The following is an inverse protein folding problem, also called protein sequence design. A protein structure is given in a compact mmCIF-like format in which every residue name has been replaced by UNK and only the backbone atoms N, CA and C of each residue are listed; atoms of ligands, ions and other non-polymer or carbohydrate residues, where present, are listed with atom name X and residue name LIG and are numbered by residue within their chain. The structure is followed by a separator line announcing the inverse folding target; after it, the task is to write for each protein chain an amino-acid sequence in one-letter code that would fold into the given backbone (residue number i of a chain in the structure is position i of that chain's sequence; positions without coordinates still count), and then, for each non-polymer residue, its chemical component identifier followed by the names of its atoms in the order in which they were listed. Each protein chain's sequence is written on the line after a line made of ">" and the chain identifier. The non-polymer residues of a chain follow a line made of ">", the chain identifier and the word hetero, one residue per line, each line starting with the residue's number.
data_IF_004552033879
#
_entry.id   IF_004552033879
#
_cell.length_a   1.000
_cell.length_b   1.000
_cell.length_c   1.000
_cell.angle_alpha   90.00
_cell.angle_beta   90.00
_cell.angle_gamma   90.00
#
_symmetry.space_group_name_H-M   'P 1'
#
loop_
_entity.id
_entity.type
_entity.pdbx_description
1 polymer ?
#
# COMPACT_ATOMS: atom_id res chain seq x y z
N UNK A 1 7.55 -14.49 14.97
CA UNK A 1 7.96 -13.44 13.45
C UNK A 1 7.04 -13.09 12.59
N UNK A 2 5.92 -14.24 12.02
CA UNK A 2 5.25 -13.43 11.18
C UNK A 2 3.86 -12.23 12.33
N UNK A 3 3.69 -12.28 13.42
CA UNK A 3 2.87 -11.24 13.86
C UNK A 3 3.73 -10.35 13.89
N UNK A 4 5.13 -10.06 14.14
CA UNK A 4 6.15 -8.93 13.78
C UNK A 4 6.09 -8.41 13.32
N UNK A 5 5.90 -8.58 12.10
CA UNK A 5 6.05 -8.24 10.24
C UNK A 5 4.34 -7.73 9.74
N UNK A 6 3.49 -8.30 10.76
CA UNK A 6 2.03 -8.14 10.73
C UNK A 6 1.74 -9.03 9.08
N UNK A 7 1.87 -10.49 9.21
CA UNK A 7 1.74 -11.28 8.29
C UNK A 7 0.47 -11.30 7.31
N UNK A 8 -0.53 -11.00 8.34
CA UNK A 8 -2.30 -10.87 7.99
C UNK A 8 -2.43 -9.45 6.96
N UNK A 9 -1.48 -8.17 6.75
CA UNK A 9 -1.45 -7.22 6.08
C UNK A 9 -1.24 -7.51 5.20
N UNK A 10 -0.64 -8.45 4.70
CA UNK A 10 0.29 -9.33 3.48
C UNK A 10 -0.79 -9.46 2.60
N UNK A 11 -2.13 -10.04 2.84
CA UNK A 11 -3.29 -10.39 2.08
C UNK A 11 -3.93 -8.84 1.89
N UNK A 12 -3.99 -7.44 2.60
CA UNK A 12 -5.07 -6.80 2.04
C UNK A 12 -3.58 -6.15 0.48
N UNK A 13 -2.73 -6.29 0.62
CA UNK A 13 -1.75 -5.39 -0.36
C UNK A 13 -2.07 -6.73 -1.69
N UNK A 14 -2.28 -7.96 -1.93
CA UNK A 14 -2.48 -8.59 -2.61
C UNK A 14 -3.22 -8.23 -3.85
N UNK A 15 -4.82 -8.09 -3.64
CA UNK A 15 -5.50 -7.98 -4.33
C UNK A 15 -5.05 -6.96 -5.21
N UNK A 16 -4.11 -5.95 -4.99
CA UNK A 16 -3.96 -4.91 -5.66
C UNK A 16 -3.15 -5.40 -6.96
N UNK A 17 -1.66 -6.24 -7.08
CA UNK A 17 -1.10 -6.94 -7.74
C UNK A 17 -1.88 -7.56 -8.55
N UNK A 18 -2.76 -8.41 -7.72
CA UNK A 18 -3.94 -9.41 -8.76
C UNK A 18 -4.47 -8.89 -9.51
N UNK A 19 -5.46 -7.59 -9.36
CA UNK A 19 -5.79 -6.65 -10.18
C UNK A 19 -5.51 -6.05 -11.22
N UNK A 20 -3.79 -5.76 -11.22
CA UNK A 20 -3.42 -5.35 -12.50
C UNK A 20 -2.53 -6.67 -13.14
N UNK A 21 -2.32 -8.08 -13.04
CA UNK A 21 -2.38 -9.47 -13.02
C UNK A 21 -3.38 -9.38 -14.53
N UNK A 22 -4.43 -9.27 -13.84
CA UNK A 22 -5.56 -9.83 -14.40
C UNK A 22 -6.04 -8.97 -15.69
N UNK A 23 -6.47 -7.54 -15.09
CA UNK A 23 -6.01 -6.31 -16.25
C UNK A 23 -5.08 -6.39 -17.07
N UNK A 24 -3.68 -7.04 -17.33
CA UNK A 24 -2.62 -6.64 -18.06
C UNK A 24 -2.29 -8.10 -18.32
N UNK A 25 -3.52 -9.41 -18.40
CA UNK A 25 -3.85 -10.72 -19.10
C UNK A 25 -4.83 -10.49 -20.03
N UNK A 26 -5.97 -9.65 -19.37
CA UNK A 26 -7.54 -9.65 -19.76
C UNK A 26 -8.00 -10.81 -19.39
N UNK A 27 -7.52 -11.53 -18.82
CA UNK A 27 -8.33 -12.72 -17.93
C UNK A 27 -7.25 -13.19 -17.34
N UNK A 28 -7.17 -14.79 -17.30
CA UNK A 28 -6.43 -15.42 -16.33
C UNK A 28 -4.54 -14.76 -16.43
N UNK A 29 -3.85 -15.11 -15.81
CA UNK A 29 -1.98 -14.50 -15.85
C UNK A 29 -1.54 -15.89 -15.74
N UNK A 30 -1.82 -16.89 -15.46
CA UNK A 30 -1.49 -18.04 -15.58
C UNK A 30 -0.91 -18.25 -14.24
N UNK A 31 -0.63 -20.01 -13.66
CA UNK A 31 -0.19 -19.96 -12.45
C UNK A 31 1.34 -19.48 -12.24
N UNK A 32 1.90 -19.70 -13.16
CA UNK A 32 3.07 -19.08 -12.79
C UNK A 32 3.63 -18.02 -12.61
N UNK A 33 3.00 -16.86 -13.17
CA UNK A 33 3.29 -15.46 -13.13
C UNK A 33 2.17 -15.05 -11.42
N UNK A 34 1.21 -15.82 -11.39
CA UNK A 34 0.32 -15.62 -9.94
C UNK A 34 1.15 -16.31 -9.03
N UNK A 35 2.02 -17.36 -8.99
CA UNK A 35 3.27 -17.58 -8.15
C UNK A 35 4.00 -17.19 -7.82
N UNK A 36 4.80 -16.32 -8.64
CA UNK A 36 5.84 -15.69 -8.70
C UNK A 36 5.85 -13.87 -8.22
N UNK A 37 4.28 -13.55 -8.48
CA UNK A 37 4.15 -12.49 -8.55
C UNK A 37 3.71 -12.27 -6.69
N UNK A 38 2.96 -13.42 -6.07
CA UNK A 38 2.69 -13.87 -4.91
C UNK A 38 4.44 -13.62 -3.65
N UNK A 39 5.29 -14.32 -4.69
CA UNK A 39 6.21 -14.46 -3.91
C UNK A 39 7.12 -13.66 -3.64
N UNK A 40 6.61 -12.47 -4.77
CA UNK A 40 7.03 -11.24 -5.01
C UNK A 40 6.96 -10.15 -3.96
N UNK A 41 5.64 -10.54 -4.14
CA UNK A 41 4.77 -9.30 -3.08
C UNK A 41 5.30 -9.78 -1.39
N UNK A 42 5.34 -11.31 -1.23
CA UNK A 42 5.51 -11.58 -0.03
C UNK A 42 6.91 -11.33 0.70
N UNK A 43 7.70 -11.34 -0.61
CA UNK A 43 9.24 -11.44 -0.40
C UNK A 43 8.95 -9.54 0.35
N UNK A 44 8.68 -9.09 -0.57
CA UNK A 44 8.87 -7.19 -0.60
C UNK A 44 8.20 -6.58 0.71
N UNK A 45 6.91 -7.20 0.68
CA UNK A 45 6.16 -6.81 1.55
C UNK A 45 7.50 -7.35 3.31
N UNK A 46 8.04 -9.11 3.53
CA UNK A 46 8.57 -8.97 4.51
C UNK A 46 9.42 -8.04 4.87
N UNK A 47 10.61 -8.16 3.72
CA UNK A 47 11.63 -7.02 3.71
C UNK A 47 11.25 -5.39 4.39
N UNK A 48 10.25 -4.83 3.69
CA UNK A 48 9.76 -3.47 4.19
C UNK A 48 9.09 -3.31 5.60
N UNK A 49 8.76 -4.71 6.02
CA UNK A 49 8.45 -4.81 7.55
C UNK A 49 9.28 -4.89 8.39
N UNK A 50 10.31 -5.79 8.40
CA UNK A 50 11.24 -6.22 8.59
C UNK A 50 12.42 -4.87 9.09
N UNK A 51 12.54 -4.32 7.79
CA UNK A 51 13.43 -3.06 7.71
C UNK A 51 13.07 -1.99 8.47
N UNK A 52 11.54 -1.62 8.66
CA UNK A 52 10.68 -0.85 9.50
C UNK A 52 10.50 -0.87 10.89
N UNK A 53 10.74 -2.06 11.43
CA UNK A 53 11.27 -2.42 12.72
C UNK A 53 12.55 -2.62 13.59
N UNK A 54 13.26 -2.56 12.49
CA UNK A 54 14.39 -1.96 12.77
C UNK A 54 14.59 -0.49 12.78
N UNK A 55 14.25 0.39 11.76
CA UNK A 55 14.73 1.45 11.06
C UNK A 55 14.00 2.76 12.38
N UNK A 56 12.67 2.20 12.92
CA UNK A 56 11.70 2.84 13.76
C UNK A 56 11.66 2.15 15.10
N UNK A 57 12.80 1.52 15.23
CA UNK A 57 12.86 0.89 17.23
C UNK A 57 12.70 1.90 17.80
N UNK A 58 13.42 2.92 17.63
CA UNK A 58 13.41 3.89 18.90
C UNK A 58 12.34 4.72 18.71
N UNK A 59 11.75 5.29 17.67
CA UNK A 59 10.57 6.00 17.88
C UNK A 59 9.09 5.08 18.32
N UNK A 60 9.46 4.16 17.55
CA UNK A 60 8.38 2.64 18.13
C UNK A 60 8.17 2.82 19.85
N UNK A 61 9.45 2.81 20.32
CA UNK A 61 9.79 2.54 22.00
C UNK A 61 8.78 3.79 22.83
N UNK A 62 9.11 4.73 22.32
CA UNK A 62 8.49 6.51 22.37
C UNK A 62 6.96 6.30 22.58
N UNK A 63 6.68 5.45 21.69
CA UNK A 63 5.00 5.08 21.18
C UNK A 63 4.20 4.65 21.58
N UNK A 64 3.25 4.87 22.91
CA UNK A 64 2.41 4.55 23.82
C UNK A 64 1.75 2.75 22.60
N UNK A 65 1.51 3.48 21.49
CA UNK A 65 0.92 2.55 20.35
C UNK A 65 1.93 1.53 20.26
N UNK A 66 2.65 1.45 19.87
CA UNK A 66 3.56 0.95 19.24
C UNK A 66 4.64 0.27 20.45
N UNK A 67 4.95 0.50 21.34
CA UNK A 67 6.28 0.45 22.04
C UNK A 67 5.93 -1.23 22.66
N UNK A 68 4.99 -1.52 22.62
CA UNK A 68 4.96 -3.28 23.31
C UNK A 68 5.30 -3.79 21.67
N UNK A 69 5.93 -3.15 20.65
CA UNK A 69 6.08 -4.37 19.54
C UNK A 69 7.12 -5.27 19.86
N UNK A 70 7.14 -6.09 18.82
CA UNK A 70 8.21 -6.94 19.45
C UNK A 70 9.87 -6.87 19.35
N UNK A 71 10.59 -5.50 18.70
CA UNK A 71 12.00 -5.06 18.83
C UNK A 71 12.20 -4.19 19.80
N UNK A 72 11.03 -3.55 20.29
CA UNK A 72 11.01 -2.17 21.40
C UNK A 72 10.77 -3.53 22.61
N UNK A 73 10.20 -4.31 23.00
CA UNK A 73 9.97 -5.28 23.99
C UNK A 73 11.26 -6.35 24.34
N UNK A 74 11.55 -6.11 23.67
CA UNK A 74 13.40 -7.22 23.82
C UNK A 74 12.77 -8.39 23.19
N UNK A 75 11.26 -9.15 22.53
CA UNK A 75 11.23 -10.43 22.24
C UNK A 75 11.77 -10.74 20.99
N UNK A 76 12.20 -10.02 20.00
CA UNK A 76 13.10 -10.30 18.91
C UNK A 76 14.42 -9.03 18.66
N UNK A 77 15.63 -10.06 18.63
CA UNK A 77 16.86 -8.82 18.24
C UNK A 77 17.04 -8.59 16.74
N UNK A 78 17.51 -7.54 16.57
CA UNK A 78 17.96 -6.55 15.74
C UNK A 78 18.41 -7.15 14.41
N UNK A 79 19.18 -8.35 14.85
CA UNK A 79 19.76 -9.36 14.13
C UNK A 79 19.14 -10.44 13.05
N UNK A 80 18.13 -10.67 13.95
CA UNK A 80 16.53 -11.49 13.42
C UNK A 80 15.69 -10.88 12.92
N UNK A 81 15.59 -9.64 12.80
CA UNK A 81 15.11 -8.63 12.02
C UNK A 81 15.61 -7.87 10.52
N UNK A 82 16.81 -8.23 10.35
CA UNK A 82 17.95 -8.05 9.56
C UNK A 82 18.14 -9.19 8.49
N UNK A 83 17.87 -10.05 9.36
CA UNK A 83 17.85 -11.60 8.46
C UNK A 83 16.91 -11.77 8.08
N UNK A 84 15.53 -11.44 8.77
CA UNK A 84 14.41 -11.56 7.91
C UNK A 84 14.39 -10.55 6.51
N UNK A 85 14.62 -9.54 6.55
CA UNK A 85 14.56 -8.16 5.86
C UNK A 85 15.74 -8.84 4.40
N UNK A 86 16.39 -9.35 4.88
CA UNK A 86 17.61 -9.98 3.44
C UNK A 86 16.95 -11.00 2.78
N UNK A 87 16.22 -11.68 3.53
CA UNK A 87 16.03 -12.78 3.39
C UNK A 87 14.73 -12.81 2.07
N UNK A 88 13.52 -11.62 2.75
CA UNK A 88 12.78 -11.01 2.00
C UNK A 88 12.84 -10.50 0.76
N UNK A 89 14.43 -9.76 0.51
CA UNK A 89 14.73 -9.38 -0.34
C UNK A 89 15.23 -9.87 -1.95
N UNK A 90 15.78 -11.01 -1.04
CA UNK A 90 16.24 -12.27 -2.13
C UNK A 90 15.31 -12.95 -2.79
N UNK A 91 13.90 -13.51 -1.60
CA UNK A 91 13.05 -14.08 -2.62
C UNK A 91 12.14 -12.81 -3.17
N UNK A 92 11.86 -11.52 -3.22
CA UNK A 92 11.54 -10.57 -4.22
C UNK A 92 12.25 -10.62 -5.27
N UNK A 93 13.66 -11.12 -5.39
CA UNK A 93 14.64 -10.86 -6.24
C UNK A 93 14.94 -12.00 -6.96
N UNK A 94 14.51 -12.82 -6.60
CA UNK A 94 14.55 -14.27 -6.99
C UNK A 94 13.10 -14.62 -8.12
N UNK A 95 12.02 -13.71 -7.41
CA UNK A 95 10.63 -13.24 -8.29
C UNK A 95 10.70 -12.81 -9.29
N UNK A 96 11.40 -11.87 -9.18
CA UNK A 96 11.11 -11.22 -9.78
C UNK A 96 12.27 -11.15 -10.87
N UNK A 97 13.13 -11.39 -11.08
CA UNK A 97 13.75 -12.56 -11.90
C UNK A 97 13.37 -13.83 -13.09
N UNK A 98 12.50 -14.64 -12.07
CA UNK A 98 11.46 -15.69 -12.72
C UNK A 98 10.64 -15.22 -13.57
N UNK A 99 10.41 -13.69 -13.70
CA UNK A 99 8.68 -13.33 -14.03
C UNK A 99 9.59 -12.73 -15.62
N UNK A 100 10.15 -11.98 -15.73
CA UNK A 100 10.94 -11.22 -16.80
C UNK A 100 11.93 -10.07 -16.31
N UNK A 101 13.05 -9.85 -17.49
CA UNK A 101 14.37 -9.25 -17.20
C UNK A 101 13.61 -7.62 -16.53
N UNK A 102 12.90 -7.03 -16.93
CA UNK A 102 11.96 -5.73 -16.60
C UNK A 102 11.88 -5.62 -15.29
N UNK A 103 10.72 -6.71 -14.80
CA UNK A 103 10.64 -7.01 -13.30
C UNK A 103 12.01 -6.94 -12.47
N UNK A 104 12.86 -7.40 -13.01
CA UNK A 104 14.50 -7.93 -12.51
C UNK A 104 15.42 -6.74 -12.35
N UNK A 105 14.94 -5.70 -13.72
CA UNK A 105 16.21 -4.90 -13.45
C UNK A 105 15.58 -3.44 -12.71
N UNK A 106 13.87 -3.74 -12.44
CA UNK A 106 13.48 -2.69 -11.53
C UNK A 106 13.28 -3.20 -9.97
N UNK A 107 13.93 -4.39 -9.73
CA UNK A 107 13.41 -4.89 -8.64
C UNK A 107 14.59 -4.19 -7.54
N UNK A 108 15.49 -3.43 -7.60
CA UNK A 108 16.94 -2.61 -6.98
C UNK A 108 16.03 -1.37 -6.46
N UNK A 109 15.37 -0.61 -7.70
CA UNK A 109 14.58 0.64 -7.20
C UNK A 109 13.67 0.22 -6.66
N UNK A 110 12.91 -0.73 -6.53
CA UNK A 110 11.58 -1.11 -5.94
C UNK A 110 12.19 -1.50 -4.10
N UNK A 111 13.05 -1.86 -3.79
CA UNK A 111 14.04 -2.21 -3.14
C UNK A 111 14.39 -0.79 -2.17
N UNK A 112 15.13 -0.35 -3.17
CA UNK A 112 15.64 1.03 -2.16
C UNK A 112 14.26 1.92 -1.98
N UNK A 113 12.75 2.00 -2.37
CA UNK A 113 11.55 2.64 -2.28
C UNK A 113 11.36 1.64 -0.68
N UNK A 114 11.09 0.46 -1.14
CA UNK A 114 10.53 -0.54 0.14
C UNK A 114 11.08 -0.30 2.00
N UNK A 115 12.72 0.23 1.59
CA UNK A 115 13.42 0.82 2.35
C UNK A 115 13.41 1.96 2.53
N UNK A 116 13.34 3.01 1.91
CA UNK A 116 13.66 4.59 2.23
C UNK A 116 13.09 4.81 2.87
N UNK A 117 11.75 4.41 1.99
CA UNK A 117 10.00 5.86 2.58
C UNK A 117 10.36 5.65 4.07
N UNK A 118 10.72 4.68 4.73
CA UNK A 118 10.85 4.69 6.38
C UNK A 118 11.37 5.68 6.90
N UNK A 119 12.48 6.61 6.06
CA UNK A 119 13.07 7.16 6.95
C UNK A 119 12.11 8.88 6.24
N UNK A 120 11.38 8.84 5.25
CA UNK A 120 10.68 10.28 5.19
C UNK A 120 10.20 11.14 6.10
N UNK A 121 9.43 10.55 7.33
CA UNK A 121 9.06 10.98 8.50
C UNK A 121 9.93 11.30 8.98
N UNK A 122 11.58 11.63 8.83
CA UNK A 122 12.12 12.12 9.84
C UNK A 122 12.50 13.97 9.32
N UNK A 123 11.87 14.08 8.07
CA UNK A 123 12.57 15.27 7.28
C UNK A 123 12.16 15.52 6.30
N UNK A 124 10.30 14.80 6.00
CA UNK A 124 9.76 15.64 5.05
C UNK A 124 7.83 15.15 5.64
N UNK A 125 7.05 15.65 5.23
CA UNK A 125 5.36 15.62 5.85
C UNK A 125 4.94 15.03 4.43
N UNK A 126 5.59 14.90 3.26
CA UNK A 126 5.18 14.12 2.27
C UNK A 126 5.26 12.56 2.22
N UNK A 127 5.77 12.12 3.43
CA UNK A 127 5.82 10.73 3.99
C UNK A 127 4.78 10.06 3.09
N UNK A 128 3.56 10.13 3.70
CA UNK A 128 2.12 9.48 3.05
C UNK A 128 1.88 9.26 1.70
N UNK A 129 2.34 10.55 0.48
CA UNK A 129 2.53 10.08 -0.54
C UNK A 129 3.71 9.41 -1.29
N UNK A 130 5.10 9.49 -0.24
CA UNK A 130 6.30 8.16 -0.65
C UNK A 130 5.79 6.86 0.19
N UNK A 131 4.82 6.76 0.99
CA UNK A 131 4.49 5.44 1.36
C UNK A 131 3.61 4.58 -0.02
N UNK A 132 2.62 5.89 -0.54
CA UNK A 132 1.49 5.39 -1.43
C UNK A 132 2.03 5.10 -2.58
N UNK A 133 3.35 6.06 -3.15
CA UNK A 133 3.93 5.73 -4.60
C UNK A 133 4.62 4.19 -4.17
N UNK A 134 5.72 3.79 -2.86
CA UNK A 134 5.94 2.82 -2.51
C UNK A 134 5.24 1.64 -2.86
N UNK A 135 4.00 1.64 -2.25
CA UNK A 135 2.78 0.23 -2.42
C UNK A 135 2.13 0.29 -3.93
N UNK A 136 2.54 1.44 -4.48
CA UNK A 136 1.68 1.69 -5.70
C UNK A 136 2.94 0.83 -6.64
N UNK A 137 3.61 0.28 -6.35
CA UNK A 137 5.08 -0.56 -7.53
C UNK A 137 4.34 -1.61 -7.40
N UNK A 138 3.28 -2.18 -6.45
CA UNK A 138 2.83 -3.61 -6.40
C UNK A 138 1.76 -3.38 -7.82
N UNK A 139 1.21 -2.39 -7.81
CA UNK A 139 -0.09 -2.57 -8.84
C UNK A 139 0.96 -2.23 -10.42
N UNK A 140 1.81 -1.86 -10.27
CA UNK A 140 2.87 -1.34 -11.53
C UNK A 140 3.89 -3.01 -11.92
N UNK A 141 4.10 -3.29 -10.85
CA UNK A 141 5.09 -4.68 -11.22
C UNK A 141 4.17 -5.67 -11.52
N UNK A 142 2.51 -5.75 -11.13
CA UNK A 142 1.48 -7.13 -11.33
C UNK A 142 1.29 -6.74 -12.74
N UNK A 143 1.40 -5.77 -13.29
CA UNK A 143 1.17 -5.12 -15.25
C UNK A 143 2.40 -5.58 -15.51
N UNK A 144 3.44 -5.04 -15.50
CA UNK A 144 4.83 -5.60 -15.96
C UNK A 144 5.06 -6.89 -16.01
N UNK A 145 4.74 -7.53 -14.94
CA UNK A 145 4.94 -9.22 -14.66
C UNK A 145 4.69 -9.74 -15.51
N UNK A 146 3.30 -9.56 -16.35
CA UNK A 146 2.33 -9.93 -17.54
C UNK A 146 3.21 -9.02 -18.66
N UNK A 147 3.18 -8.04 -18.74
CA UNK A 147 3.25 -7.58 -19.64
C UNK A 147 5.16 -7.87 -20.82
N UNK A 148 5.54 -7.68 -19.22
CA UNK A 148 7.31 -7.53 -20.03
C UNK A 148 7.19 -5.88 -20.36
N UNK A 149 6.45 -5.09 -19.81
CA UNK A 149 6.45 -3.32 -20.07
C UNK A 149 5.62 -2.44 -19.52
N UNK A 150 6.26 -1.66 -19.62
CA UNK A 150 5.39 -0.32 -18.74
C UNK A 150 4.54 1.07 -19.44
N UNK A 151 3.37 0.08 -20.30
CA UNK A 151 2.60 0.69 -20.30
C UNK A 151 2.01 1.62 -19.96
N UNK A 152 0.74 2.96 -20.36
CA UNK A 152 0.41 3.88 -19.74
C UNK A 152 -1.22 3.21 -18.76
N UNK A 153 -1.76 1.94 -18.82
CA UNK A 153 -2.62 1.71 -17.53
C UNK A 153 -2.06 1.67 -16.44
N UNK A 154 -0.49 0.71 -16.72
CA UNK A 154 0.22 0.57 -15.62
C UNK A 154 0.84 2.05 -14.50
N UNK A 155 0.69 3.36 -15.05
CA UNK A 155 0.85 4.33 -14.82
C UNK A 155 -0.48 4.70 -13.79
N UNK A 156 -1.38 4.25 -14.80
CA UNK A 156 -2.93 4.59 -13.82
C UNK A 156 -3.20 3.90 -12.39
N UNK A 157 -2.79 2.40 -13.01
CA UNK A 157 -3.08 1.77 -11.72
C UNK A 157 -2.20 2.75 -10.44
N UNK A 158 -0.35 2.86 -11.07
CA UNK A 158 0.39 3.10 -9.87
C UNK A 158 -0.22 4.25 -9.19
N UNK A 159 -0.88 5.17 -9.96
CA UNK A 159 -0.74 6.43 -9.15
C UNK A 159 -2.42 6.70 -8.90
N UNK A 160 -3.44 5.70 -8.96
CA UNK A 160 -4.78 4.75 -8.60
C UNK A 160 -4.10 4.56 -7.05
N UNK A 161 -3.41 3.62 -6.78
CA UNK A 161 -2.71 3.12 -5.60
C UNK A 161 -2.31 3.91 -4.80
N UNK A 162 -1.25 5.27 -5.40
CA UNK A 162 -0.54 6.26 -4.50
C UNK A 162 -1.52 6.87 -3.90
N UNK A 163 -2.11 7.43 -4.82
CA UNK A 163 -3.08 8.19 -4.00
C UNK A 163 -4.18 7.68 -2.79
N UNK A 164 -4.50 6.16 -2.85
CA UNK A 164 -5.93 5.46 -2.41
C UNK A 164 -5.10 5.34 -1.11
N UNK A 165 -3.91 4.75 -1.23
CA UNK A 165 -2.90 4.26 0.09
C UNK A 165 -2.55 5.90 0.69
N UNK A 166 -2.37 7.01 0.02
CA UNK A 166 -1.67 7.79 0.91
C UNK A 166 -3.28 8.87 1.72
N UNK A 167 -4.16 8.69 0.87
CA UNK A 167 -5.62 9.27 0.79
C UNK A 167 -5.61 8.23 2.87
N UNK A 168 -5.88 7.09 2.74
CA UNK A 168 -6.11 6.41 4.16
C UNK A 168 -4.82 6.31 4.95
N UNK A 169 -3.58 6.57 4.92
CA UNK A 169 -2.23 6.74 6.11
C UNK A 169 -2.55 8.43 6.56
N UNK A 170 -3.05 8.64 5.62
CA UNK A 170 -3.45 10.63 6.39
C UNK A 170 -4.74 10.26 6.79
N UNK A 171 -5.86 9.69 7.04
CA UNK A 171 -6.81 9.40 8.44
C UNK A 171 -5.85 8.13 9.54
N UNK A 172 -5.07 7.39 9.23
CA UNK A 172 -4.74 6.59 9.79
C UNK A 172 -3.13 7.80 10.84
N UNK A 173 -2.87 8.46 10.12
CA UNK A 173 -2.06 9.53 11.14
C UNK A 173 -2.21 10.38 11.68
N UNK A 174 -3.93 10.53 11.74
CA UNK A 174 -4.76 11.95 13.00
C UNK A 174 -4.69 11.34 14.04
N UNK A 175 -4.28 9.97 14.59
CA UNK A 175 -3.82 9.16 15.85
C UNK A 175 -2.70 9.60 16.57
N UNK A 176 -1.96 9.47 15.61
CA UNK A 176 -0.16 10.05 16.35
C UNK A 176 0.16 11.13 16.43
N UNK A 177 -0.52 12.11 15.81
CA UNK A 177 -0.42 13.80 16.17
C UNK A 177 0.08 14.50 17.26
N UNK A 178 0.62 13.81 18.64
CA UNK A 178 0.62 14.46 20.02
C UNK A 178 2.28 13.47 19.52
N UNK A 179 2.33 12.27 19.49
CA UNK A 179 3.52 11.51 19.55
C UNK A 179 4.56 12.36 18.24
N UNK A 180 4.40 12.51 17.02
CA UNK A 180 4.82 12.82 16.02
C UNK A 180 5.59 14.19 16.13
N UNK A 181 4.98 15.18 17.13
CA UNK A 181 4.89 16.93 17.05
C UNK A 181 6.11 16.40 18.57
N UNK A 182 5.76 15.63 19.30
CA UNK A 182 6.77 15.08 20.79
C UNK A 182 7.96 15.23 19.89
N UNK A 183 8.00 13.78 19.02
CA UNK A 183 9.12 13.52 18.85
C UNK A 183 10.01 14.01 17.38
N UNK A 184 9.02 15.22 16.84
CA UNK A 184 10.13 16.38 15.74
C UNK A 184 9.72 15.27 14.69
N UNK A 185 8.78 14.40 14.25
CA UNK A 185 8.49 13.43 12.96
C UNK A 185 7.70 14.48 12.12
N UNK A 186 7.59 14.43 10.87
CA UNK A 186 6.80 15.15 10.16
C UNK A 186 5.39 14.42 9.06
N UNK A 187 4.53 14.77 9.68
CA UNK A 187 3.00 14.48 8.87
C UNK A 187 2.11 15.78 8.81
N UNK A 188 1.18 15.29 7.70
CA UNK A 188 0.08 16.29 7.34
C UNK A 188 -0.04 17.05 8.52
N UNK A 189 -0.72 15.65 9.22
CA UNK A 189 -1.48 16.35 10.53
C UNK A 189 -0.96 16.59 11.35
N UNK A 190 0.45 16.48 11.95
CA UNK A 190 1.34 16.67 12.99
C UNK A 190 1.76 18.74 12.58
N UNK A 191 1.59 18.62 10.84
CA UNK A 191 2.48 20.36 10.81
C UNK A 191 1.05 21.03 9.99
N UNK A 192 -0.11 20.53 9.78
CA UNK A 192 -1.32 21.56 9.47
C UNK A 192 -2.35 21.13 9.71
N UNK A 193 -2.27 20.10 11.03
CA UNK A 193 -3.45 19.85 12.02
C UNK A 193 -4.81 18.36 11.31
N UNK A 194 -4.93 18.01 11.69
CA UNK A 194 -5.99 17.19 11.80
C UNK A 194 -7.22 17.48 10.67
N UNK A 195 -7.53 18.85 10.46
CA UNK A 195 -8.58 19.04 9.34
C UNK A 195 -8.46 18.92 8.04
N UNK A 196 -7.00 19.23 7.81
CA UNK A 196 -6.13 19.83 7.01
C UNK A 196 -5.61 18.10 6.32
N UNK A 197 -5.26 17.24 6.98
CA UNK A 197 -4.75 15.95 6.49
C UNK A 197 -6.16 15.14 6.14
N UNK A 198 -7.42 15.46 6.77
CA UNK A 198 -8.71 14.60 6.62
C UNK A 198 -9.42 15.44 4.92
N UNK A 199 -9.13 16.76 4.54
CA UNK A 199 -9.43 17.22 3.50
C UNK A 199 -8.46 16.09 2.29
N UNK A 200 -7.19 16.71 2.47
CA UNK A 200 -6.39 16.19 1.58
C UNK A 200 -6.82 14.51 1.60
N UNK A 201 -7.28 13.51 2.71
CA UNK A 201 -7.34 12.29 2.01
C UNK A 201 -8.83 12.27 1.66
N UNK A 202 -9.50 13.66 1.66
CA UNK A 202 -10.59 13.24 0.91
C UNK A 202 -10.17 13.36 -1.06
N UNK A 203 -9.61 14.83 -1.21
CA UNK A 203 -8.73 14.84 -2.69
C UNK A 203 -7.73 13.52 -3.31
N UNK A 204 -7.33 12.78 -1.92
CA UNK A 204 -6.52 11.78 -2.76
C UNK A 204 -7.38 10.51 -2.96
N UNK A 205 -8.51 9.76 -2.22
CA UNK A 205 -10.10 9.54 -2.60
C UNK A 205 -10.58 9.87 -3.81
N UNK A 206 -10.68 10.90 -4.06
CA UNK A 206 -11.36 11.53 -5.10
C UNK A 206 -10.32 11.41 -6.45
N UNK A 207 -8.80 11.74 -6.46
CA UNK A 207 -7.83 11.21 -7.91
C UNK A 207 -8.00 9.96 -7.98
N UNK A 208 -8.21 9.32 -6.96
CA UNK A 208 -8.53 7.51 -6.77
C UNK A 208 -9.58 7.21 -7.58
N UNK A 209 -10.45 7.77 -7.14
CA UNK A 209 -12.11 7.77 -7.90
C UNK A 209 -11.59 7.63 -9.46
N UNK A 210 -11.36 9.29 -9.99
CA UNK A 210 -11.03 9.19 -11.29
C UNK A 210 -10.10 8.53 -11.97
N UNK A 211 -8.76 8.03 -11.29
CA UNK A 211 -8.16 7.03 -11.85
C UNK A 211 -8.68 6.38 -12.23
N UNK A 212 -9.31 5.27 -11.31
CA UNK A 212 -10.22 4.23 -11.62
C UNK A 212 -11.17 4.19 -12.69
N UNK A 213 -11.57 5.57 -12.92
CA UNK A 213 -12.77 5.47 -14.09
C UNK A 213 -12.20 6.07 -15.44
N UNK A 214 -10.49 6.13 -15.21
CA UNK A 214 -9.75 6.68 -16.75
C UNK A 214 -9.31 5.04 -16.57
N UNK A 215 -8.96 3.97 -16.12
CA UNK A 215 -8.24 2.59 -15.82
C UNK A 215 -9.53 2.35 -16.54
N UNK A 216 -11.06 1.74 -16.37
CA UNK A 216 -11.81 1.58 -16.73
C UNK A 216 -12.53 1.94 -18.45
N UNK A 217 -12.15 3.28 -18.68
CA UNK A 217 -12.37 3.80 -19.54
C UNK A 217 -11.01 3.15 -20.46
N UNK A 218 -10.28 3.06 -20.78
CA UNK A 218 -8.90 2.48 -21.14
C UNK A 218 -9.20 1.06 -21.97
N UNK A 219 -9.38 0.69 -20.72
CA UNK A 219 -9.38 -1.00 -21.10
C UNK A 219 -10.63 -1.47 -21.65
N UNK A 220 -11.72 -0.70 -21.58
CA UNK A 220 -13.00 -0.57 -21.99
C UNK A 220 -13.70 -1.86 -21.67
N UNK A 221 -13.55 -1.67 -19.70
CA UNK A 221 -14.26 -2.70 -19.22
C UNK A 221 -15.44 -2.41 -19.50
N UNK A 222 -16.02 -3.99 -19.00
CA UNK A 222 -17.61 -4.03 -18.80
C UNK A 222 -18.69 -3.00 -17.92
N UNK A 223 -20.18 -3.27 -18.05
CA UNK A 223 -21.23 -2.37 -16.91
C UNK A 223 -21.04 -3.03 -15.73
N UNK A 224 -19.99 -3.94 -15.11
CA UNK A 224 -20.42 -4.57 -14.26
C UNK A 224 -18.72 -4.01 -13.22
N UNK A 225 -17.83 -3.67 -14.45
CA UNK A 225 -16.94 -2.90 -13.26
C UNK A 225 -17.43 -1.26 -12.92
N UNK A 226 -18.44 -0.59 -13.70
CA UNK A 226 -18.48 0.86 -13.58
C UNK A 226 -19.89 0.90 -12.41
N UNK A 227 -20.41 -0.62 -11.79
CA UNK A 227 -21.25 -0.98 -10.99
C UNK A 227 -19.88 -0.97 -9.36
N UNK A 228 -19.15 -1.91 -9.68
CA UNK A 228 -18.19 -1.97 -8.60
C UNK A 228 -17.64 -0.63 -8.38
N UNK A 229 -17.25 0.12 -9.16
CA UNK A 229 -16.93 1.33 -8.93
C UNK A 229 -17.41 2.13 -8.48
N UNK A 230 -18.56 2.22 -9.05
CA UNK A 230 -20.05 3.24 -8.25
C UNK A 230 -19.90 2.60 -6.72
N UNK A 231 -19.62 1.45 -6.19
CA UNK A 231 -19.71 0.83 -4.88
C UNK A 231 -18.45 1.23 -4.36
N UNK A 232 -17.60 1.49 -4.76
CA UNK A 232 -16.11 2.35 -4.50
C UNK A 232 -16.60 3.37 -4.15
N UNK A 233 -16.84 4.23 -5.02
CA UNK A 233 -16.99 5.85 -4.64
C UNK A 233 -17.98 6.28 -3.34
N UNK A 234 -18.86 5.56 -3.14
CA UNK A 234 -19.52 5.01 -1.85
C UNK A 234 -19.30 4.74 -0.70
N UNK A 235 -18.38 4.00 -1.08
CA UNK A 235 -17.28 3.09 0.49
C UNK A 235 -16.69 4.36 0.52
N UNK A 236 -16.08 5.32 0.28
CA UNK A 236 -15.03 6.32 0.46
C UNK A 236 -15.90 7.60 0.91
N UNK A 237 -16.93 7.63 -0.19
CA UNK A 237 -18.10 9.01 1.06
C UNK A 237 -18.02 8.53 2.54
N UNK A 238 -18.42 7.02 2.49
CA UNK A 238 -18.86 6.50 3.83
C UNK A 238 -17.48 6.31 4.74
N UNK A 239 -16.68 5.74 4.53
CA UNK A 239 -15.44 6.09 4.92
C UNK A 239 -14.88 7.90 5.56
N UNK A 240 -15.35 8.93 4.69
CA UNK A 240 -14.80 9.99 5.27
C UNK A 240 -16.37 10.52 6.02
N UNK A 241 -17.10 9.87 5.97
CA UNK A 241 -18.34 10.26 7.23
C UNK A 241 -17.77 9.66 8.57
N UNK A 242 -17.09 8.95 8.81
CA UNK A 242 -16.44 7.68 9.78
C UNK A 242 -15.72 8.68 10.50
N UNK A 243 -14.88 9.83 10.19
CA UNK A 243 -14.13 10.58 10.81
C UNK A 243 -13.82 12.33 10.94
N UNK A 244 -14.01 12.69 11.53
CA UNK A 244 -14.14 14.45 11.48
C UNK A 244 -12.70 14.32 12.86
N UNK A 245 -12.47 16.17 12.64
CA UNK A 245 -11.54 16.82 13.48
C UNK A 245 -11.71 16.49 15.15
N UNK A 246 -12.90 16.15 15.03
CA UNK A 246 -13.27 16.48 16.64
C UNK A 246 -13.71 14.85 17.07
N UNK A 247 -13.89 13.88 16.01
CA UNK A 247 -14.08 12.72 16.20
C UNK A 247 -13.47 11.68 15.66
N UNK A 248 -12.83 11.30 16.13
CA UNK A 248 -11.47 9.56 15.69
C UNK A 248 -11.64 8.30 16.02
N UNK A 249 -12.79 8.37 16.57
CA UNK A 249 -13.36 7.21 17.25
C UNK A 249 -13.66 5.82 16.36
N UNK A 250 -14.01 5.97 15.05
CA UNK A 250 -13.73 4.95 14.09
C UNK A 250 -12.71 4.89 13.19
N UNK A 251 -11.85 5.53 13.56
CA UNK A 251 -10.62 5.50 12.71
C UNK A 251 -10.12 4.38 11.91
N UNK A 252 -10.68 3.30 13.12
CA UNK A 252 -9.66 1.86 12.36
C UNK A 252 -11.02 1.17 11.54
N UNK A 253 -11.98 1.33 12.02
CA UNK A 253 -13.09 0.88 11.06
C UNK A 253 -12.87 1.37 9.62
N UNK A 254 -12.66 3.10 9.60
CA UNK A 254 -12.28 3.79 8.30
C UNK A 254 -10.87 3.08 7.87
N UNK A 255 -10.20 2.63 8.24
CA UNK A 255 -8.84 2.56 7.84
C UNK A 255 -8.70 1.35 7.97
N UNK A 256 -9.34 -0.14 8.52
CA UNK A 256 -8.91 -1.63 7.96
C UNK A 256 -10.57 -2.13 7.36
N UNK A 257 -11.32 -1.62 7.88
CA UNK A 257 -12.50 -2.65 7.20
C UNK A 257 -13.36 -1.89 5.48
N UNK A 258 -13.12 -0.57 5.45
CA UNK A 258 -13.83 -0.28 4.27
C UNK A 258 -12.15 0.05 3.19
N UNK A 259 -11.03 -0.11 3.65
CA UNK A 259 -10.50 0.02 2.39
C UNK A 259 -10.18 -2.11 2.33
N UNK A 260 -10.59 -3.15 3.50
CA UNK A 260 -10.70 -3.97 2.70
C UNK A 260 -11.46 -4.58 1.74
N UNK A 261 -12.89 -3.78 2.16
CA UNK A 261 -13.92 -3.89 1.31
C UNK A 261 -13.67 -3.15 -0.60
N UNK A 262 -12.92 -2.18 -0.27
CA UNK A 262 -12.70 -1.54 -1.44
C UNK A 262 -12.04 -2.88 -2.40
N UNK A 263 -10.85 -2.85 -1.85
CA UNK A 263 -9.88 -3.86 -2.64
C UNK A 263 -10.61 -5.30 -3.08
N UNK A 264 -11.23 -5.55 -2.34
CA UNK A 264 -11.85 -6.81 -2.92
C UNK A 264 -12.98 -6.80 -3.75
N UNK A 265 -14.06 -5.26 -3.83
CA UNK A 265 -15.09 -5.00 -4.83
C UNK A 265 -13.83 -4.73 -6.05
N UNK A 266 -13.00 -4.12 -5.95
CA UNK A 266 -12.41 -3.59 -7.21
C UNK A 266 -12.04 -4.51 -7.72
N UNK A 267 -11.34 -5.58 -6.95
CA UNK A 267 -10.79 -7.25 -8.02
C UNK A 267 -11.90 -7.75 -8.77
N UNK A 268 -13.00 -7.79 -7.62
CA UNK A 268 -14.10 -8.36 -8.20
C UNK A 268 -14.73 -7.77 -9.25
N UNK A 269 -15.10 -6.39 -9.58
CA UNK A 269 -15.20 -5.62 -10.20
C UNK A 269 -14.62 -5.79 -11.69
N UNK A 270 -13.31 -5.83 -11.45
CA UNK A 270 -12.42 -6.27 -12.57
C UNK A 270 -11.93 -7.30 -13.26
N UNK A 271 -12.25 -8.50 -12.56
CA UNK A 271 -12.37 -9.74 -12.89
C UNK A 271 -13.69 -10.54 -13.50
N UNK A 272 -14.86 -9.57 -13.10
CA UNK A 272 -16.35 -9.66 -13.59
C UNK A 272 -16.29 -8.93 -14.89
N UNK A 273 -15.54 -7.55 -14.88
CA UNK A 273 -15.71 -6.59 -15.58
C UNK A 273 -14.82 -6.73 -17.40
N UNK A 274 -14.24 -7.78 -17.63
CA UNK A 274 -13.12 -8.10 -18.27
C UNK A 274 -14.17 -8.69 -19.68
N UNK A 275 -15.34 -8.90 -19.51
CA UNK A 275 -16.48 -9.45 -20.66
C UNK A 275 -17.17 -8.88 -21.31
#
# INVERSE_FOLDING_TARGET
>A
MLDAIKFEHTVFALPFAYIAMVLAARGWPGWWTVGWVTAAMVGGRTCAMAANRVIDRFIDAKNPRTASRHLPSGLLGVGEMRALAIAGAALMFVAAWMLNPLCFALAPLALAFLVGYHYTKRFTWLSHWVLGFTDGIAGAGGWIAVRGAFDPPAFVIWFALTTWISGFDLIYACQDVAVDRAQGLHSVPARFGVRAALITARVNHVLTALALAVLGWQLALGPIYWVGWLAVVALFAYEHSLVSPRDLSRLDVAFFNINGYIALIVLAAVVLGLR
#
